data_IF_558275584487
#
_entry.id   IF_558275584487
#
_cell.length_a   1.000
_cell.length_b   1.000
_cell.length_c   1.000
_cell.angle_alpha   90.00
_cell.angle_beta   90.00
_cell.angle_gamma   90.00
#
_symmetry.space_group_name_H-M   'P 1'
#
loop_
_entity.id
_entity.type
_entity.pdbx_description
1 polymer ?
#
# COMPACT_ATOMS: atom_id res chain seq x y z
N UNK A 1 -2.44 -30.34 8.93
CA UNK A 1 -2.48 -29.26 10.06
C UNK A 1 -2.68 -28.26 9.07
N UNK A 2 -4.17 -28.26 8.59
CA UNK A 2 -4.68 -27.33 7.27
C UNK A 2 -4.72 -25.83 7.94
N UNK A 3 -3.30 -25.08 7.27
CA UNK A 3 -3.38 -23.65 7.56
C UNK A 3 -4.59 -22.99 7.12
N UNK A 4 -5.45 -22.19 7.32
CA UNK A 4 -6.57 -21.66 6.66
C UNK A 4 -5.85 -20.51 5.95
N UNK A 5 -5.29 -20.81 4.81
CA UNK A 5 -4.97 -19.71 4.03
C UNK A 5 -6.35 -18.67 3.41
N UNK A 6 -5.62 -17.20 4.44
CA UNK A 6 -6.48 -16.35 4.43
C UNK A 6 -6.25 -15.63 3.69
N UNK A 7 -7.78 -15.55 2.79
CA UNK A 7 -7.38 -14.86 1.84
C UNK A 7 -6.75 -12.75 1.52
N UNK A 8 -6.41 -12.84 1.08
CA UNK A 8 -5.40 -11.26 1.08
C UNK A 8 -6.75 -9.86 1.06
N UNK A 9 -7.67 -10.61 0.04
CA UNK A 9 -8.90 -9.68 -0.30
C UNK A 9 -9.79 -9.58 1.37
N UNK A 10 -10.09 -10.69 1.99
CA UNK A 10 -10.74 -10.56 3.44
C UNK A 10 -9.99 -10.46 4.20
N UNK A 11 -8.82 -9.76 4.31
CA UNK A 11 -7.63 -9.55 5.31
C UNK A 11 -7.96 -7.64 4.94
N UNK A 12 -8.18 -7.29 3.83
CA UNK A 12 -8.35 -5.61 3.33
C UNK A 12 -9.34 -5.50 3.81
N UNK A 13 -10.16 -6.31 3.28
CA UNK A 13 -12.17 -6.44 3.61
C UNK A 13 -12.01 -5.47 5.15
N UNK A 14 -11.50 -6.22 6.20
CA UNK A 14 -11.58 -6.44 7.28
C UNK A 14 -11.00 -5.33 7.83
N UNK A 15 -9.39 -4.96 7.53
CA UNK A 15 -9.17 -3.63 7.45
C UNK A 15 -9.43 -2.30 7.80
N UNK A 16 -10.59 -2.08 6.26
CA UNK A 16 -11.29 -1.36 6.36
C UNK A 16 -12.74 -0.97 6.93
N UNK A 17 -13.52 -2.47 7.03
CA UNK A 17 -14.01 -2.51 7.82
C UNK A 17 -13.71 -2.06 9.42
N UNK A 18 -12.83 -2.13 9.90
CA UNK A 18 -12.21 -1.44 11.42
C UNK A 18 -11.66 0.32 10.90
N UNK A 19 -11.58 0.58 10.00
CA UNK A 19 -11.13 1.44 9.96
C UNK A 19 -12.79 2.57 9.64
N UNK A 20 -13.37 2.34 8.98
CA UNK A 20 -15.15 2.72 8.91
C UNK A 20 -15.64 2.65 10.35
N UNK A 21 -15.14 1.82 11.59
CA UNK A 21 -15.86 1.77 12.55
C UNK A 21 -14.84 2.99 13.59
N UNK A 22 -14.07 3.76 12.75
CA UNK A 22 -13.04 4.41 13.88
C UNK A 22 -12.06 4.03 14.03
N UNK A 23 -11.41 3.02 14.26
CA UNK A 23 -9.68 2.57 14.64
C UNK A 23 -9.08 3.39 14.00
N UNK A 24 -7.96 4.09 14.50
CA UNK A 24 -6.42 4.72 14.43
C UNK A 24 -5.77 3.66 13.23
N UNK A 25 -5.84 4.40 11.91
CA UNK A 25 -5.35 3.88 10.56
C UNK A 25 -3.74 3.41 10.80
N UNK A 26 -3.19 3.82 11.87
CA UNK A 26 -1.79 3.48 12.48
C UNK A 26 -1.63 2.78 12.95
N UNK A 27 -2.54 2.05 13.61
CA UNK A 27 -2.52 0.62 14.46
C UNK A 27 -3.55 -0.25 13.72
N UNK A 28 -3.48 -0.39 12.78
CA UNK A 28 -4.10 -0.90 11.32
C UNK A 28 -2.72 -1.39 10.68
N UNK A 29 -1.87 -2.90 10.68
CA UNK A 29 -1.28 -3.21 9.94
C UNK A 29 -1.93 -4.48 8.81
N UNK A 30 -1.24 -3.99 7.26
CA UNK A 30 -1.73 -5.13 6.66
C UNK A 30 -0.35 -5.89 5.82
N UNK A 31 -0.41 -7.15 5.55
CA UNK A 31 0.26 -7.97 4.76
C UNK A 31 0.62 -7.38 3.81
N UNK A 32 1.87 -7.38 2.79
CA UNK A 32 2.15 -7.21 1.38
C UNK A 32 0.80 -7.87 0.34
N UNK A 33 -0.08 -8.47 0.34
CA UNK A 33 -0.59 -9.04 -0.52
C UNK A 33 -2.21 -8.68 -0.02
N UNK A 34 -2.18 -8.01 0.83
CA UNK A 34 -3.41 -6.70 0.91
C UNK A 34 -3.38 -5.72 0.31
N UNK A 35 -2.24 -5.28 0.27
CA UNK A 35 -1.98 -4.06 -0.28
C UNK A 35 -1.69 -4.11 -1.56
N UNK A 36 -1.07 -5.08 -1.85
CA UNK A 36 -0.50 -5.05 -3.83
C UNK A 36 -1.31 -6.63 -4.02
N UNK A 37 -2.27 -6.08 -5.30
CA UNK A 37 -2.17 -5.08 -5.74
C UNK A 37 -3.49 -4.36 -5.70
N UNK A 38 -4.08 -4.80 -4.45
CA UNK A 38 -5.57 -4.20 -4.19
C UNK A 38 -5.73 -2.80 -3.42
N UNK A 39 -4.60 -2.10 -3.21
CA UNK A 39 -4.93 -0.79 -2.50
C UNK A 39 -3.75 0.21 -3.65
N UNK A 40 -2.46 -0.61 -4.07
CA UNK A 40 -1.76 0.05 -4.74
C UNK A 40 -1.52 -0.99 -5.96
N UNK A 41 -1.84 -0.43 -7.35
CA UNK A 41 -1.90 -1.10 -8.37
C UNK A 41 -0.50 -1.35 -8.89
N UNK A 42 0.02 -1.96 -8.29
CA UNK A 42 1.35 -2.80 -8.54
C UNK A 42 1.73 -4.11 -7.88
N UNK A 43 2.22 -5.20 -8.72
CA UNK A 43 2.33 -6.16 -8.55
C UNK A 43 3.31 -6.70 -7.11
N UNK A 44 3.23 -7.87 -6.38
CA UNK A 44 4.27 -7.67 -4.98
C UNK A 44 5.12 -7.88 -5.18
N UNK A 45 6.12 -8.27 -6.62
CA UNK A 45 7.42 -8.21 -7.01
C UNK A 45 8.23 -6.99 -7.17
N UNK A 46 6.80 -5.96 -7.62
CA UNK A 46 7.32 -4.51 -8.00
C UNK A 46 7.27 -3.76 -6.52
N UNK A 47 6.32 -4.12 -5.63
CA UNK A 47 6.25 -3.77 -4.57
C UNK A 47 7.94 -4.27 -3.24
N UNK A 48 8.16 -5.38 -3.70
CA UNK A 48 9.72 -6.00 -2.84
C UNK A 48 10.80 -5.08 -3.81
N UNK A 49 10.67 -4.50 -4.95
CA UNK A 49 11.85 -3.99 -5.56
C UNK A 49 12.28 -2.55 -5.15
N UNK A 50 10.69 -1.96 -5.03
CA UNK A 50 10.17 -0.29 -4.14
C UNK A 50 11.30 -0.35 -3.09
N UNK A 51 10.83 -1.34 -1.91
CA UNK A 51 11.60 -1.63 -1.17
C UNK A 51 13.10 -1.61 -0.43
N UNK A 52 13.81 -2.22 -1.60
CA UNK A 52 15.09 -2.33 -2.43
C UNK A 52 15.92 -0.52 -2.61
N UNK A 53 14.72 0.13 -3.59
CA UNK A 53 15.46 0.86 -4.39
C UNK A 53 15.05 2.02 -4.03
N UNK A 54 14.50 2.42 -3.00
CA UNK A 54 13.05 3.76 -2.45
C UNK A 54 12.23 4.23 -3.03
N UNK A 55 12.01 3.84 -4.16
CA UNK A 55 10.97 4.06 -5.25
C UNK A 55 9.83 3.14 -5.98
N UNK A 56 8.55 3.94 -5.71
CA UNK A 56 7.52 3.23 -6.44
C UNK A 56 6.70 4.14 -7.20
N UNK A 57 6.48 3.52 -8.40
CA UNK A 57 5.52 3.95 -9.81
C UNK A 57 6.21 5.66 -9.87
N UNK A 58 7.69 6.04 -9.54
CA UNK A 58 8.23 7.55 -9.96
C UNK A 58 8.19 8.16 -8.85
N UNK A 59 7.90 7.52 -7.90
CA UNK A 59 8.31 8.69 -6.24
C UNK A 59 8.59 7.63 -5.34
N UNK A 60 8.94 8.30 -4.10
CA UNK A 60 9.47 7.64 -2.73
C UNK A 60 8.55 6.11 -2.30
N UNK A 61 8.98 5.40 -2.54
CA UNK A 61 8.30 4.32 -1.59
C UNK A 61 7.22 4.33 -0.48
N UNK A 62 6.37 4.07 -0.92
CA UNK A 62 5.64 3.53 0.44
C UNK A 62 6.31 3.31 2.11
N UNK A 63 6.12 3.74 3.20
CA UNK A 63 6.67 3.18 4.26
C UNK A 63 6.52 2.01 5.14
N UNK A 64 7.02 1.32 4.94
CA UNK A 64 6.53 0.24 5.89
C UNK A 64 7.27 -0.24 7.20
N UNK A 65 6.58 -1.19 8.24
CA UNK A 65 7.14 -2.10 9.04
C UNK A 65 7.91 -2.97 9.49
N UNK A 66 9.07 -3.40 9.30
CA UNK A 66 9.55 -4.24 9.32
C UNK A 66 9.47 -5.30 10.76
N UNK A 67 9.27 -6.04 10.66
CA UNK A 67 8.45 -7.46 11.35
C UNK A 67 9.22 -9.12 11.48
N UNK A 68 10.41 -9.07 11.76
CA UNK A 68 11.46 -9.93 11.70
C UNK A 68 11.85 -9.90 9.89
N UNK A 69 11.22 -11.09 9.77
CA UNK A 69 11.30 -11.66 7.80
C UNK A 69 9.80 -11.11 7.28
N UNK A 70 8.88 -11.01 7.83
CA UNK A 70 7.69 -10.15 7.72
C UNK A 70 7.55 -9.02 7.11
N UNK A 71 7.15 -7.79 6.26
CA UNK A 71 6.90 -6.45 5.67
C UNK A 71 5.41 -6.26 6.10
N UNK A 72 4.99 -5.38 7.19
CA UNK A 72 3.32 -4.83 7.10
C UNK A 72 3.57 -3.38 6.58
N UNK A 73 2.54 -3.02 5.91
CA UNK A 73 2.11 -1.40 5.65
C UNK A 73 0.98 -0.96 7.05
N UNK A 74 0.94 -0.12 7.45
CA UNK A 74 0.36 0.65 8.56
C UNK A 74 -0.89 1.02 7.22
N UNK A 75 -2.09 0.89 7.74
CA UNK A 75 -3.23 1.68 6.78
C UNK A 75 -2.96 3.05 6.44
N UNK A 76 -2.71 3.81 7.98
CA UNK A 76 -2.22 5.49 7.78
C UNK A 76 -1.29 5.38 6.27
N UNK A 77 0.07 4.50 6.51
CA UNK A 77 1.31 5.08 5.81
C UNK A 77 0.67 4.63 3.94
N UNK A 78 -0.21 3.67 3.91
CA UNK A 78 -0.93 3.54 2.50
C UNK A 78 -1.65 4.91 2.15
N UNK A 79 -2.59 5.40 2.88
CA UNK A 79 -3.71 6.45 2.60
C UNK A 79 -2.99 7.81 2.11
N UNK A 80 -1.67 7.47 3.45
CA UNK A 80 -1.15 9.18 3.15
C UNK A 80 -0.06 8.82 2.05
N UNK A 81 0.28 7.69 1.58
CA UNK A 81 0.90 7.80 -0.08
C UNK A 81 0.42 7.75 -0.94
N UNK A 82 -0.82 7.49 -0.77
CA UNK A 82 -2.25 7.42 -2.10
C UNK A 82 -2.45 9.18 -2.32
N UNK A 83 -2.48 9.26 -1.29
CA UNK A 83 -3.08 11.18 -1.16
C UNK A 83 -2.16 11.82 -1.66
N UNK A 84 -0.90 11.46 -1.09
CA UNK A 84 0.69 12.50 -1.52
C UNK A 84 0.93 12.22 -3.54
N UNK A 85 -0.22 11.48 -3.93
CA UNK A 85 -0.26 11.33 -5.49
C UNK A 85 -0.53 12.72 -6.24
N UNK A 86 0.33 12.97 -7.08
CA UNK A 86 -0.28 14.35 -7.95
C UNK A 86 -1.29 13.70 -8.39
N UNK A 87 -2.38 15.11 -8.79
CA UNK A 87 -3.74 14.79 -8.88
C UNK A 87 -3.63 15.26 -10.38
N UNK A 88 -3.49 15.14 -11.05
CA UNK A 88 -3.52 15.78 -12.79
C UNK A 88 -5.16 16.08 -13.25
N UNK A 89 -5.48 16.79 -14.11
CA UNK A 89 -6.70 17.19 -14.71
C UNK A 89 -6.73 16.53 -15.50
N UNK A 90 -5.29 15.96 -16.52
CA UNK A 90 -5.27 15.34 -17.69
C UNK A 90 -3.32 15.31 -18.23
N UNK A 91 -3.89 13.81 -19.04
CA UNK A 91 -2.18 13.71 -19.55
C UNK A 91 -1.50 14.47 -19.81
N UNK A 92 -2.44 15.79 -20.58
CA UNK A 92 -1.65 16.86 -21.49
C UNK A 92 -0.86 17.75 -19.90
N UNK A 93 -1.85 17.67 -19.17
CA UNK A 93 -0.55 18.53 -18.15
C UNK A 93 0.51 17.33 -17.20
N UNK A 94 0.23 16.13 -17.03
CA UNK A 94 1.13 15.36 -16.73
C UNK A 94 1.94 15.42 -17.12
N UNK A 95 2.45 15.92 -18.63
CA UNK A 95 3.56 15.38 -19.55
C UNK A 95 4.67 16.84 -19.30
N UNK A 96 3.61 18.29 -18.98
CA UNK A 96 4.41 19.05 -18.24
C UNK A 96 4.86 19.17 -17.10
N UNK A 97 4.69 18.95 -16.11
CA UNK A 97 5.28 18.39 -14.78
C UNK A 97 6.60 17.77 -14.61
N UNK A 98 6.70 17.37 -15.75
CA UNK A 98 7.81 16.25 -16.17
C UNK A 98 8.92 16.26 -16.81
N UNK A 99 8.95 17.87 -17.42
CA UNK A 99 9.81 18.05 -17.99
C UNK A 99 10.88 19.48 -17.27
#
# INVERSE_FOLDING_TARGET
>A
MTTKQTDPSNILASALARYRDGFDPALIELPEAAVFPHLIPAQPPTARKARTTGSLLGRPAPRFVKRGRSVRYRLKDVLEWLEAAESVASTAEAGRASS
#
